data_IF_863390791948
#
_entry.id   IF_863390791948
#
_cell.length_a   1.000
_cell.length_b   1.000
_cell.length_c   1.000
_cell.angle_alpha   90.00
_cell.angle_beta   90.00
_cell.angle_gamma   90.00
#
_symmetry.space_group_name_H-M   'P 1'
#
loop_
_entity.id
_entity.type
_entity.pdbx_description
1 polymer ?
#
# COMPACT_ATOMS: atom_id res chain seq x y z
N UNK A 1 -17.13 22.52 61.19
CA UNK A 1 -16.15 21.11 61.08
C UNK A 1 -16.10 20.92 59.77
N UNK A 2 -15.17 21.70 58.96
CA UNK A 2 -14.55 21.48 57.58
C UNK A 2 -13.98 20.41 57.34
N UNK A 3 -14.75 19.60 56.67
CA UNK A 3 -13.22 18.32 56.23
C UNK A 3 -12.69 18.71 54.90
N UNK A 4 -11.70 18.63 54.91
CA UNK A 4 -10.45 19.11 53.84
C UNK A 4 -10.29 17.34 53.21
N UNK A 5 -10.92 17.44 52.05
CA UNK A 5 -10.57 16.16 51.18
C UNK A 5 -9.74 16.61 50.20
N UNK A 6 -8.41 15.88 50.73
CA UNK A 6 -6.99 16.07 49.61
C UNK A 6 -6.85 15.10 48.82
N UNK A 7 -7.20 15.78 47.72
CA UNK A 7 -7.14 15.26 46.10
C UNK A 7 -5.47 14.69 46.16
N UNK A 8 -5.33 13.42 46.19
CA UNK A 8 -4.06 12.93 45.88
C UNK A 8 -4.04 13.19 44.46
N UNK A 9 -3.18 14.21 43.54
CA UNK A 9 -2.88 13.82 41.69
C UNK A 9 -1.82 12.87 41.95
N UNK A 10 -2.49 11.71 41.26
CA UNK A 10 -1.37 10.53 40.80
C UNK A 10 -0.83 11.38 39.40
N UNK A 11 0.08 11.84 39.40
CA UNK A 11 0.77 12.16 38.22
C UNK A 11 1.12 11.15 37.21
N UNK A 12 0.73 11.00 36.12
CA UNK A 12 0.70 10.50 35.31
C UNK A 12 2.17 10.36 34.54
N UNK A 13 3.10 9.79 34.75
CA UNK A 13 4.41 10.17 34.28
C UNK A 13 4.02 9.14 32.54
N UNK A 14 3.52 10.69 31.50
CA UNK A 14 3.44 10.78 30.68
C UNK A 14 5.47 10.67 29.84
N UNK A 15 5.32 8.89 29.48
CA UNK A 15 7.03 8.67 29.27
C UNK A 15 6.67 9.63 27.44
N UNK A 16 6.80 10.77 27.56
CA UNK A 16 7.52 11.66 25.93
C UNK A 16 8.08 10.05 25.28
N UNK A 17 7.63 9.44 24.05
CA UNK A 17 7.99 8.50 23.24
C UNK A 17 9.56 9.44 22.58
N UNK A 18 10.50 9.37 22.52
CA UNK A 18 11.43 9.84 21.92
C UNK A 18 11.22 9.56 20.31
N UNK A 19 10.97 10.76 19.86
CA UNK A 19 10.55 11.12 18.31
C UNK A 19 12.08 9.96 17.38
N UNK A 20 11.60 8.81 17.41
CA UNK A 20 12.40 8.14 16.71
C UNK A 20 12.43 8.34 15.18
N UNK A 21 13.51 9.24 15.14
CA UNK A 21 14.30 9.89 13.83
C UNK A 21 14.76 9.00 13.22
N UNK A 22 14.38 8.70 11.64
CA UNK A 22 14.94 7.85 10.74
C UNK A 22 16.51 8.01 11.08
N UNK A 23 17.35 6.73 11.28
CA UNK A 23 18.38 6.92 11.85
C UNK A 23 19.51 6.88 10.19
N UNK A 24 18.74 6.79 9.51
CA UNK A 24 19.57 6.45 7.99
C UNK A 24 19.25 7.34 7.18
N UNK A 25 19.86 8.04 5.85
CA UNK A 25 18.88 8.50 4.37
C UNK A 25 19.81 7.84 3.52
N UNK A 26 19.23 7.94 2.07
CA UNK A 26 19.81 7.31 0.70
C UNK A 26 19.29 8.22 -0.28
N UNK A 27 20.85 8.57 -0.98
CA UNK A 27 20.17 9.34 -2.17
C UNK A 27 20.94 8.36 -3.07
N UNK A 28 21.03 8.96 -4.63
CA UNK A 28 21.59 8.60 -5.70
C UNK A 28 22.37 9.67 -6.06
N UNK A 29 23.82 9.16 -5.98
CA UNK A 29 24.90 10.03 -7.51
C UNK A 29 24.03 9.71 -8.68
N UNK A 30 23.83 10.96 -8.62
CA UNK A 30 23.00 11.03 -10.30
C UNK A 30 24.02 11.37 -11.27
N UNK A 31 24.25 10.21 -12.62
CA UNK A 31 25.40 9.79 -13.69
C UNK A 31 24.77 10.87 -14.69
N UNK A 32 25.95 11.00 -15.62
CA UNK A 32 25.57 12.15 -17.12
C UNK A 32 24.79 11.31 -17.26
N UNK A 33 24.37 10.41 -17.94
CA UNK A 33 23.42 9.80 -18.91
C UNK A 33 22.07 9.85 -18.60
N UNK A 34 21.79 11.15 -17.04
CA UNK A 34 20.55 10.68 -16.48
C UNK A 34 19.48 11.67 -17.24
N UNK A 35 18.41 11.23 -18.35
CA UNK A 35 17.22 12.33 -18.54
C UNK A 35 16.97 13.16 -17.95
N UNK A 36 16.11 13.08 -16.49
CA UNK A 36 15.55 14.21 -16.13
C UNK A 36 16.56 14.55 -15.31
N UNK A 37 17.10 15.47 -14.15
CA UNK A 37 18.31 16.14 -14.10
C UNK A 37 17.11 16.52 -12.55
N UNK A 38 16.05 17.20 -12.57
CA UNK A 38 14.88 17.52 -11.64
C UNK A 38 14.58 16.55 -10.66
N UNK A 39 14.79 15.01 -10.88
CA UNK A 39 14.83 13.98 -10.22
C UNK A 39 15.72 13.48 -9.20
N UNK A 40 15.24 12.83 -8.03
CA UNK A 40 16.20 12.16 -7.06
C UNK A 40 16.36 10.22 -7.19
N UNK A 41 15.76 9.62 -8.17
CA UNK A 41 16.05 8.46 -8.45
C UNK A 41 16.54 9.02 -9.88
N UNK A 42 17.08 7.49 -10.36
CA UNK A 42 17.86 6.77 -11.21
C UNK A 42 16.89 7.00 -12.85
N UNK A 43 17.20 7.92 -13.26
CA UNK A 43 16.19 7.70 -15.36
C UNK A 43 17.42 7.74 -16.13
N UNK A 44 17.36 7.13 -16.46
CA UNK A 44 18.84 6.62 -17.38
C UNK A 44 18.70 6.27 -18.71
N UNK A 45 19.19 6.96 -19.72
CA UNK A 45 19.52 6.75 -21.02
C UNK A 45 20.35 5.71 -20.97
N UNK A 46 20.10 4.44 -21.55
CA UNK A 46 21.52 3.45 -21.95
C UNK A 46 21.31 2.71 -23.13
N UNK A 47 22.33 2.84 -23.31
CA UNK A 47 23.04 2.19 -24.83
C UNK A 47 23.01 0.32 -24.52
N UNK A 48 22.78 -0.45 -25.89
CA UNK A 48 23.01 -1.85 -25.81
C UNK A 48 24.10 -2.24 -25.41
N UNK A 49 23.86 -3.48 -24.91
CA UNK A 49 24.90 -4.16 -23.88
C UNK A 49 25.99 -3.36 -23.10
N UNK A 50 25.99 -2.54 -22.58
CA UNK A 50 26.54 -1.23 -22.14
C UNK A 50 26.63 -2.25 -20.18
N UNK A 51 27.70 -1.72 -19.71
CA UNK A 51 28.03 -1.77 -18.29
C UNK A 51 28.23 -0.47 -17.89
N UNK A 52 27.74 -0.10 -16.47
CA UNK A 52 27.37 1.50 -16.24
C UNK A 52 27.30 1.07 -14.92
N UNK A 53 28.14 1.55 -14.14
CA UNK A 53 27.87 1.63 -12.55
C UNK A 53 26.41 2.56 -11.85
N UNK A 54 26.19 2.41 -11.18
CA UNK A 54 25.26 3.59 -10.27
C UNK A 54 24.94 3.21 -8.83
N UNK A 55 25.33 4.71 -8.33
CA UNK A 55 25.75 4.77 -7.02
C UNK A 55 24.85 5.14 -6.41
N UNK A 56 25.03 4.50 -5.17
CA UNK A 56 23.70 4.86 -3.97
C UNK A 56 24.55 5.51 -2.98
N UNK A 57 24.60 6.79 -2.41
CA UNK A 57 24.78 7.12 -1.06
C UNK A 57 24.37 7.07 0.24
N UNK A 58 24.52 5.93 1.18
CA UNK A 58 24.07 5.82 2.57
C UNK A 58 24.62 6.84 3.94
N UNK A 59 24.27 7.72 3.94
CA UNK A 59 24.14 8.36 5.07
C UNK A 59 23.80 8.14 6.82
N UNK A 60 24.45 7.82 7.82
CA UNK A 60 23.93 7.49 9.09
C UNK A 60 24.45 8.43 9.79
N UNK A 61 22.89 9.12 10.61
CA UNK A 61 22.84 10.44 11.28
C UNK A 61 22.76 9.73 12.80
N UNK A 62 22.72 8.23 12.94
CA UNK A 62 22.76 7.65 14.52
C UNK A 62 23.93 7.91 15.14
N UNK A 63 23.97 7.64 16.76
CA UNK A 63 25.01 7.11 17.46
C UNK A 63 25.89 6.35 17.31
N UNK A 64 24.82 4.74 16.51
CA UNK A 64 25.37 3.88 16.70
C UNK A 64 25.62 3.21 15.07
N UNK A 65 26.41 2.07 14.86
CA UNK A 65 26.82 1.57 14.23
C UNK A 65 25.93 0.69 13.31
N UNK A 66 24.93 0.92 12.15
CA UNK A 66 24.04 -0.01 11.15
C UNK A 66 24.63 -0.65 10.14
N UNK A 67 23.47 -1.81 9.87
CA UNK A 67 23.80 -2.83 8.66
C UNK A 67 22.83 -2.25 7.71
N UNK A 68 23.69 -2.13 6.73
CA UNK A 68 21.93 -1.43 5.74
C UNK A 68 22.29 -2.75 4.49
N UNK A 69 20.86 -3.29 4.19
CA UNK A 69 21.13 -3.73 3.22
C UNK A 69 20.26 -3.30 2.25
N UNK A 70 20.66 -3.16 0.57
CA UNK A 70 20.51 -2.44 -0.52
C UNK A 70 20.26 -3.90 -1.27
N UNK A 71 18.12 -4.31 -1.46
CA UNK A 71 18.44 -5.29 -2.43
C UNK A 71 17.71 -4.80 -3.63
N UNK A 72 18.28 -4.57 -4.89
CA UNK A 72 17.71 -4.50 -6.32
C UNK A 72 16.33 -5.30 -6.91
N UNK A 73 15.45 -5.13 -6.87
CA UNK A 73 13.76 -5.34 -7.21
C UNK A 73 13.36 -4.79 -8.71
N UNK A 74 12.79 -5.55 -9.69
CA UNK A 74 12.05 -5.06 -10.42
C UNK A 74 10.79 -4.61 -10.04
N UNK A 75 10.35 -3.28 -10.59
CA UNK A 75 8.85 -2.54 -10.29
C UNK A 75 7.81 -3.68 -10.50
N UNK A 76 6.73 -3.55 -9.76
CA UNK A 76 5.63 -4.53 -9.35
C UNK A 76 4.32 -3.59 -8.95
N UNK A 77 3.05 -3.99 -8.88
CA UNK A 77 2.22 -3.15 -8.65
C UNK A 77 1.30 -3.69 -7.59
N UNK A 78 1.24 -3.14 -6.49
CA UNK A 78 0.27 -3.37 -5.25
C UNK A 78 -1.51 -3.66 -5.26
N UNK A 79 -2.35 -4.17 -4.51
CA UNK A 79 -3.22 -4.45 -4.40
C UNK A 79 -3.93 -3.21 -4.48
N UNK A 80 -2.91 -1.94 -3.78
CA UNK A 80 -3.66 -0.29 -3.44
C UNK A 80 -3.58 0.35 -5.06
N UNK A 81 -3.13 -0.43 -6.05
CA UNK A 81 -2.56 0.56 -7.13
C UNK A 81 -1.59 1.37 -7.04
N UNK A 82 -0.23 1.05 -6.41
CA UNK A 82 0.84 1.81 -6.40
C UNK A 82 1.64 0.92 -6.64
N UNK A 83 2.98 1.61 -7.21
CA UNK A 83 4.40 0.96 -7.83
C UNK A 83 5.04 0.01 -6.33
N UNK A 84 5.41 -0.68 -6.12
CA UNK A 84 6.02 -1.74 -5.27
C UNK A 84 7.52 -1.94 -5.30
N UNK A 85 8.57 -1.90 -4.62
CA UNK A 85 10.15 -2.48 -5.51
C UNK A 85 10.61 -2.84 -4.10
N UNK A 86 9.46 -3.28 -2.60
CA UNK A 86 10.53 -4.38 -2.15
C UNK A 86 10.62 -5.71 -2.04
N UNK A 87 10.27 -6.21 -3.55
CA UNK A 87 10.54 -7.41 -3.91
C UNK A 87 9.27 -8.61 -3.17
N UNK A 88 8.07 -7.56 -3.27
CA UNK A 88 6.64 -8.73 -2.85
C UNK A 88 6.21 -9.17 -3.95
N UNK A 89 5.78 -10.74 -3.06
CA UNK A 89 5.17 -11.64 -4.37
C UNK A 89 4.31 -11.17 -4.84
N UNK A 90 4.19 -10.25 -6.12
CA UNK A 90 3.40 -9.70 -6.57
C UNK A 90 3.50 -10.07 -8.38
N UNK A 91 2.27 -9.89 -9.35
CA UNK A 91 2.46 -11.03 -10.71
C UNK A 91 3.00 -9.44 -11.56
N UNK A 92 3.50 -10.17 -12.49
CA UNK A 92 3.75 -9.46 -14.07
C UNK A 92 3.24 -10.47 -15.25
N UNK A 93 3.09 -9.40 -16.00
CA UNK A 93 2.51 -10.32 -17.15
C UNK A 93 3.59 -10.91 -17.72
N UNK A 94 3.02 -11.70 -18.50
CA UNK A 94 4.18 -12.79 -19.51
C UNK A 94 4.82 -11.95 -20.63
N UNK A 95 4.37 -10.76 -20.93
CA UNK A 95 5.41 -9.72 -21.55
C UNK A 95 6.35 -8.82 -20.96
N UNK A 96 6.42 -9.05 -19.69
CA UNK A 96 7.88 -8.73 -19.04
C UNK A 96 9.45 -9.21 -19.66
N UNK A 97 9.87 -9.15 -20.83
CA UNK A 97 11.05 -9.71 -21.19
C UNK A 97 12.20 -9.71 -20.20
N UNK A 98 12.23 -8.14 -19.48
CA UNK A 98 13.50 -7.82 -18.76
C UNK A 98 13.44 -7.58 -17.58
N UNK A 99 14.12 -8.39 -16.78
CA UNK A 99 13.07 -7.64 -14.92
C UNK A 99 14.78 -7.24 -14.41
N UNK A 100 14.25 -6.34 -13.41
CA UNK A 100 15.52 -5.11 -13.69
C UNK A 100 16.41 -6.07 -12.30
N UNK A 101 15.51 -6.94 -11.45
CA UNK A 101 16.77 -7.34 -10.68
C UNK A 101 17.86 -8.26 -11.45
N UNK A 102 17.40 -8.33 -12.26
CA UNK A 102 18.26 -9.76 -13.46
C UNK A 102 19.47 -8.99 -13.80
N UNK A 103 19.43 -7.67 -14.72
CA UNK A 103 20.07 -6.52 -14.99
C UNK A 103 21.41 -5.77 -14.11
N UNK A 104 21.10 -5.91 -12.62
CA UNK A 104 21.60 -5.00 -11.47
C UNK A 104 22.38 -6.60 -11.12
N UNK A 105 23.49 -5.88 -10.45
CA UNK A 105 24.39 -7.09 -9.47
C UNK A 105 23.33 -7.10 -8.28
N UNK A 106 24.16 -8.18 -7.48
CA UNK A 106 23.01 -8.66 -6.15
C UNK A 106 23.01 -7.89 -5.16
N UNK A 107 21.78 -8.04 -4.82
CA UNK A 107 21.66 -7.36 -3.03
C UNK A 107 23.30 -7.49 -2.45
N UNK A 108 23.63 -6.14 -1.44
CA UNK A 108 24.67 -5.78 -1.02
C UNK A 108 23.88 -5.63 0.38
N UNK A 109 25.22 -5.85 1.46
CA UNK A 109 24.88 -5.53 3.26
C UNK A 109 25.88 -4.74 3.31
N UNK A 110 26.06 -3.63 3.94
CA UNK A 110 26.75 -2.42 3.81
C UNK A 110 26.60 -2.13 5.43
N UNK A 111 27.88 -2.38 6.39
CA UNK A 111 28.36 -1.71 7.69
C UNK A 111 28.55 -0.13 7.50
N UNK A 112 27.82 0.74 8.08
CA UNK A 112 28.08 2.43 8.24
C UNK A 112 28.19 2.89 9.66
N UNK A 113 29.43 3.11 9.89
CA UNK A 113 30.05 3.86 11.20
C UNK A 113 28.79 5.13 11.43
N UNK A 114 28.61 5.11 12.66
CA UNK A 114 28.15 6.73 13.54
C UNK A 114 28.46 7.75 12.62
N UNK A 115 27.38 8.46 12.31
CA UNK A 115 27.71 9.79 11.80
C UNK A 115 28.57 9.89 10.21
N UNK A 116 28.74 8.92 9.11
CA UNK A 116 29.64 8.96 8.40
C UNK A 116 28.33 8.79 7.17
N UNK A 117 28.77 8.91 5.78
CA UNK A 117 28.40 8.49 4.48
C UNK A 117 29.64 7.06 4.11
N UNK A 118 28.87 6.65 3.28
CA UNK A 118 29.37 5.28 2.37
C UNK A 118 28.53 5.15 1.24
N UNK A 119 29.39 5.40 0.09
CA UNK A 119 28.83 5.09 -1.35
C UNK A 119 29.20 3.71 -1.66
N UNK A 120 27.47 3.01 -2.39
CA UNK A 120 27.92 1.77 -2.80
C UNK A 120 27.24 1.79 -3.81
N UNK A 121 28.23 0.89 -4.49
CA UNK A 121 27.83 0.56 -6.19
C UNK A 121 27.49 -0.54 -6.93
N UNK A 122 26.61 -0.52 -7.25
CA UNK A 122 26.20 -1.80 -8.49
C UNK A 122 26.50 -1.37 -9.77
N UNK A 123 26.53 -2.74 -10.65
CA UNK A 123 26.60 -2.71 -11.72
C UNK A 123 25.26 -3.40 -12.44
N UNK A 124 24.96 -1.89 -13.45
CA UNK A 124 23.96 -2.45 -14.25
C UNK A 124 24.60 -2.94 -15.53
N UNK A 125 23.84 -4.00 -16.41
CA UNK A 125 24.28 -5.15 -17.43
C UNK A 125 22.85 -4.66 -18.54
N UNK A 126 23.20 -4.09 -19.10
CA UNK A 126 22.18 -3.69 -20.30
C UNK A 126 21.95 -4.66 -21.55
N UNK A 127 20.52 -4.91 -21.26
CA UNK A 127 20.65 -6.08 -22.52
C UNK A 127 21.02 -5.45 -23.99
N UNK A 128 21.69 -6.59 -24.79
CA UNK A 128 22.49 -6.24 -26.36
C UNK A 128 21.11 -6.14 -26.94
N UNK A 129 20.16 -6.86 -27.12
CA UNK A 129 18.75 -6.22 -27.94
C UNK A 129 18.46 -4.79 -27.10
N UNK A 130 17.72 -4.22 -28.05
CA UNK A 130 16.83 -3.73 -28.12
C UNK A 130 15.23 -3.57 -27.73
N UNK A 131 15.14 -2.82 -26.61
CA UNK A 131 14.10 -2.93 -26.03
C UNK A 131 12.87 -1.02 -25.63
N UNK A 132 11.60 -1.62 -26.62
CA UNK A 132 10.88 -0.54 -26.03
C UNK A 132 10.48 -0.02 -24.39
N UNK A 133 10.52 1.41 -24.72
CA UNK A 133 9.52 1.40 -23.41
C UNK A 133 10.63 2.01 -22.19
N UNK A 134 10.28 1.27 -21.10
CA UNK A 134 11.02 1.59 -19.69
C UNK A 134 11.37 0.35 -18.76
N UNK A 135 12.06 -0.44 -18.69
CA UNK A 135 12.65 -1.13 -17.74
C UNK A 135 12.55 -0.20 -16.29
N UNK A 136 11.28 -0.97 -15.33
CA UNK A 136 11.38 -0.05 -14.15
C UNK A 136 11.63 -1.02 -13.15
N UNK A 137 12.45 -0.46 -11.98
CA UNK A 137 12.75 -1.20 -10.56
C UNK A 137 13.23 -0.26 -9.76
N UNK A 138 13.74 -0.53 -8.48
CA UNK A 138 14.37 0.01 -8.06
C UNK A 138 15.21 -0.42 -6.68
N UNK A 139 15.76 -0.08 -6.15
CA UNK A 139 16.83 -0.11 -4.80
C UNK A 139 15.59 -0.18 -3.36
N UNK A 140 16.07 -1.06 -2.98
CA UNK A 140 15.41 -1.40 -1.87
C UNK A 140 15.75 -1.33 -0.50
N UNK A 141 16.29 -0.41 0.29
CA UNK A 141 17.51 -0.03 1.19
C UNK A 141 16.13 -0.08 2.82
N UNK A 142 16.72 -0.86 3.67
CA UNK A 142 16.42 -1.32 4.53
C UNK A 142 17.89 -1.43 5.78
N UNK A 143 17.42 -1.45 7.14
CA UNK A 143 18.22 -1.94 8.22
C UNK A 143 18.53 -3.11 8.10
N UNK A 144 19.56 -4.13 8.37
CA UNK A 144 19.01 -5.20 8.96
C UNK A 144 19.72 -5.64 10.16
N UNK A 145 18.40 -6.13 11.15
CA UNK A 145 19.11 -6.38 12.53
C UNK A 145 19.49 -7.66 12.63
N UNK A 146 20.09 -7.88 13.64
CA UNK A 146 21.19 -9.31 13.90
C UNK A 146 19.51 -9.87 14.15
N UNK A 147 18.95 -11.38 14.08
CA UNK A 147 18.15 -12.14 14.50
C UNK A 147 18.25 -12.28 15.88
N UNK A 148 19.53 -12.14 16.57
CA UNK A 148 19.47 -11.97 18.22
C UNK A 148 18.68 -11.32 19.23
N UNK A 149 18.53 -10.02 18.39
CA UNK A 149 17.47 -9.15 19.05
C UNK A 149 16.39 -9.54 18.39
N UNK A 150 15.67 -10.31 17.95
CA UNK A 150 14.35 -10.67 17.65
C UNK A 150 14.03 -12.01 18.28
N UNK A 151 14.52 -12.78 18.80
CA UNK A 151 14.25 -13.67 19.80
C UNK A 151 14.19 -13.36 21.14
N UNK A 152 14.71 -12.18 21.68
CA UNK A 152 14.43 -11.88 23.03
C UNK A 152 13.21 -11.00 23.22
N UNK A 153 12.27 -10.88 22.36
CA UNK A 153 11.17 -10.05 22.16
C UNK A 153 10.03 -10.97 22.39
N UNK A 154 10.15 -12.41 22.13
CA UNK A 154 8.91 -13.26 22.08
C UNK A 154 7.67 -13.56 23.40
N UNK A 155 7.99 -12.37 24.31
CA UNK A 155 7.20 -12.52 25.64
C UNK A 155 5.86 -11.87 25.63
N UNK A 156 6.19 -10.55 24.70
CA UNK A 156 5.42 -9.33 24.99
C UNK A 156 4.96 -8.86 23.13
N UNK A 157 4.18 -8.70 23.15
CA UNK A 157 3.35 -7.94 21.87
C UNK A 157 4.13 -6.38 21.42
N UNK A 158 5.36 -6.32 21.08
CA UNK A 158 5.89 -4.94 21.11
C UNK A 158 5.59 -4.67 19.25
N UNK A 159 5.31 -3.32 19.25
CA UNK A 159 5.01 -2.77 17.34
C UNK A 159 6.24 -2.61 17.52
N UNK A 160 7.30 -2.70 16.54
CA UNK A 160 8.49 -2.38 16.26
C UNK A 160 8.41 -1.92 14.66
N UNK A 161 8.83 -0.26 14.69
CA UNK A 161 8.49 0.56 13.54
C UNK A 161 10.05 0.08 12.42
N UNK A 162 9.39 -0.54 11.38
CA UNK A 162 10.64 -0.90 10.26
C UNK A 162 10.94 0.25 9.59
N UNK A 163 11.98 0.78 9.02
CA UNK A 163 12.26 2.53 8.06
C UNK A 163 12.98 1.43 6.75
N UNK A 164 11.94 1.74 5.87
CA UNK A 164 12.80 1.32 4.97
C UNK A 164 12.38 2.60 3.68
N UNK A 165 13.60 3.14 2.69
CA UNK A 165 12.95 3.56 1.62
C UNK A 165 13.70 2.98 0.36
N UNK A 166 13.18 3.47 -0.82
CA UNK A 166 13.46 3.47 -2.39
C UNK A 166 13.75 4.12 -3.27
N UNK A 167 14.87 4.14 -3.70
CA UNK A 167 15.41 4.83 -5.15
C UNK A 167 15.26 4.09 -5.88
N UNK A 168 14.12 4.42 -6.63
CA UNK A 168 13.95 4.41 -7.98
C UNK A 168 14.73 4.36 -9.14
N UNK A 169 14.63 3.08 -10.14
CA UNK A 169 15.69 2.98 -11.57
C UNK A 169 14.49 3.01 -12.72
N UNK A 170 14.68 3.72 -13.82
CA UNK A 170 14.00 3.90 -15.04
C UNK A 170 15.40 3.29 -15.92
N UNK A 171 15.27 2.33 -17.17
CA UNK A 171 16.21 2.65 -17.49
C UNK A 171 15.73 2.51 -19.48
N UNK A 172 16.17 2.98 -20.30
CA UNK A 172 15.67 3.08 -21.48
C UNK A 172 16.23 3.31 -22.39
N UNK A 173 16.02 3.18 -23.85
CA UNK A 173 17.47 3.78 -24.83
C UNK A 173 17.25 4.39 -26.28
N UNK A 174 15.59 5.08 -25.91
CA UNK A 174 15.52 6.50 -26.21
C UNK A 174 14.04 6.76 -25.65
N UNK A 175 13.88 7.93 -25.81
CA UNK A 175 12.76 8.94 -25.67
C UNK A 175 11.22 8.63 -26.20
N UNK A 176 11.70 7.57 -27.15
CA UNK A 176 9.61 7.25 -27.77
C UNK A 176 9.20 7.43 -26.83
N UNK A 177 7.83 7.17 -27.19
CA UNK A 177 6.57 7.58 -26.37
C UNK A 177 6.04 6.13 -26.77
N UNK A 178 5.92 4.36 -25.96
CA UNK A 178 5.11 3.61 -26.47
C UNK A 178 3.53 3.77 -25.59
N UNK A 179 2.80 3.59 -26.53
CA UNK A 179 1.13 3.37 -26.40
C UNK A 179 0.88 2.67 -24.93
N UNK A 180 -0.12 2.94 -24.01
CA UNK A 180 -0.42 2.52 -23.33
C UNK A 180 -1.42 1.48 -23.35
N UNK A 181 -1.48 0.25 -22.83
CA UNK A 181 -2.02 -1.31 -23.39
C UNK A 181 -2.82 -1.28 -21.94
N UNK A 182 -3.90 -1.97 -22.10
CA UNK A 182 -4.74 -2.30 -20.69
C UNK A 182 -5.43 -3.92 -21.24
N UNK A 183 -5.70 -4.70 -20.36
CA UNK A 183 -6.26 -5.90 -20.17
C UNK A 183 -6.89 -6.19 -19.11
N UNK A 184 -7.96 -6.55 -19.44
CA UNK A 184 -9.01 -6.89 -18.18
C UNK A 184 -9.27 -8.66 -17.72
N UNK A 185 -8.23 -9.33 -17.53
CA UNK A 185 -8.12 -10.43 -17.35
C UNK A 185 -9.12 -11.18 -16.60
N UNK A 186 -9.39 -11.33 -15.29
CA UNK A 186 -9.56 -12.02 -14.57
C UNK A 186 -10.54 -11.17 -13.57
N UNK A 187 -12.08 -11.72 -13.68
CA UNK A 187 -12.57 -10.94 -12.39
C UNK A 187 -13.26 -12.31 -11.37
N UNK A 188 -12.45 -12.46 -9.95
CA UNK A 188 -13.25 -13.08 -9.09
C UNK A 188 -13.74 -12.55 -7.87
N UNK A 189 -14.77 -13.60 -6.85
CA UNK A 189 -14.41 -13.19 -5.53
C UNK A 189 -13.27 -13.61 -4.57
N UNK A 190 -12.98 -12.86 -3.35
CA UNK A 190 -11.74 -13.21 -2.67
C UNK A 190 -12.38 -12.11 -1.34
N UNK A 191 -11.36 -12.11 -0.23
CA UNK A 191 -10.69 -11.28 0.90
C UNK A 191 -10.00 -10.26 0.50
N UNK A 192 -10.36 -9.04 1.18
CA UNK A 192 -9.23 -8.13 1.15
C UNK A 192 -9.40 -7.07 1.95
N UNK A 193 -8.00 -7.38 3.19
CA UNK A 193 -8.63 -6.32 4.46
C UNK A 193 -9.30 -7.34 5.19
N UNK A 194 -9.29 -8.78 5.13
CA UNK A 194 -10.59 -9.53 6.06
C UNK A 194 -12.36 -8.88 5.08
N UNK A 195 -12.54 -8.05 4.35
CA UNK A 195 -13.20 -7.99 3.71
C UNK A 195 -14.09 -8.51 2.73
N UNK A 196 -15.27 -9.12 2.55
CA UNK A 196 -15.19 -9.46 1.04
C UNK A 196 -15.28 -8.66 0.21
N UNK A 197 -15.18 -9.09 -0.88
CA UNK A 197 -14.52 -8.04 -1.85
C UNK A 197 -14.34 -8.56 -3.24
N UNK A 198 -14.59 -8.15 -4.12
CA UNK A 198 -14.56 -8.37 -5.47
C UNK A 198 -13.18 -8.00 -6.14
N UNK A 199 -12.26 -9.38 -7.02
CA UNK A 199 -11.12 -8.82 -7.51
C UNK A 199 -11.20 -8.57 -9.12
N UNK A 200 -10.61 -7.66 -9.66
CA UNK A 200 -10.37 -7.81 -11.24
C UNK A 200 -8.59 -7.05 -11.16
N UNK A 201 -8.61 -8.70 -11.79
CA UNK A 201 -6.85 -8.56 -12.79
C UNK A 201 -6.40 -7.47 -13.79
N UNK A 202 -6.41 -6.08 -13.65
CA UNK A 202 -6.14 -5.60 -14.98
C UNK A 202 -4.68 -5.40 -15.03
N UNK A 203 -4.31 -6.15 -16.41
CA UNK A 203 -3.03 -6.07 -16.86
C UNK A 203 -2.45 -4.58 -17.69
N UNK A 204 -1.60 -3.84 -17.35
CA UNK A 204 -0.29 -3.03 -17.73
C UNK A 204 0.32 -3.82 -18.89
N UNK A 205 -0.12 -4.19 -20.06
CA UNK A 205 0.49 -4.93 -21.17
C UNK A 205 1.83 -3.71 -21.84
N UNK A 206 1.77 -3.02 -21.69
CA UNK A 206 2.85 -2.06 -22.44
C UNK A 206 3.78 -1.82 -21.36
N UNK A 207 5.39 -1.83 -22.29
CA UNK A 207 6.48 -1.16 -21.35
C UNK A 207 6.61 0.40 -20.73
N UNK A 208 5.60 0.67 -20.10
CA UNK A 208 4.93 1.85 -20.17
C UNK A 208 4.59 2.07 -18.96
N UNK A 209 5.05 3.09 -18.01
CA UNK A 209 4.58 3.33 -16.64
C UNK A 209 3.37 4.07 -16.71
N UNK A 210 2.40 3.75 -15.91
CA UNK A 210 0.71 4.56 -16.00
C UNK A 210 1.21 5.24 -14.54
N UNK A 211 1.05 6.67 -14.16
CA UNK A 211 0.63 6.95 -13.68
C UNK A 211 0.04 8.36 -13.11
N UNK A 212 -1.07 8.06 -11.73
CA UNK A 212 -1.97 8.84 -11.57
C UNK A 212 -3.31 8.91 -12.26
N UNK A 213 -4.04 7.54 -12.83
CA UNK A 213 -5.08 7.36 -13.45
C UNK A 213 -6.18 7.10 -12.24
N UNK A 214 -7.67 7.48 -13.14
CA UNK A 214 -8.74 7.04 -12.54
C UNK A 214 -9.06 5.03 -12.84
N UNK A 215 -9.30 4.88 -11.91
CA UNK A 215 -10.18 3.34 -12.68
C UNK A 215 -11.09 3.41 -12.02
N UNK A 216 -12.79 3.11 -12.84
CA UNK A 216 -14.00 2.72 -12.84
C UNK A 216 -14.48 1.69 -13.41
N UNK A 217 -15.08 1.13 -12.60
CA UNK A 217 -15.39 0.11 -12.67
C UNK A 217 -17.44 -0.29 -12.20
N UNK A 218 -18.14 -1.10 -13.14
CA UNK A 218 -19.14 -1.34 -13.17
C UNK A 218 -19.68 -2.85 -13.13
N UNK A 219 -20.45 -3.24 -11.91
CA UNK A 219 -20.90 -4.42 -12.33
C UNK A 219 -22.44 -4.70 -12.81
N UNK A 220 -22.67 -5.51 -13.45
CA UNK A 220 -23.69 -5.47 -14.37
C UNK A 220 -24.47 -7.24 -13.97
N UNK A 221 -25.77 -7.43 -13.99
CA UNK A 221 -25.81 -8.71 -14.15
C UNK A 221 -26.89 -8.77 -15.65
N UNK A 222 -27.04 -9.66 -16.01
CA UNK A 222 -27.33 -10.11 -17.82
C UNK A 222 -28.14 -9.56 -18.16
N UNK A 223 -29.08 -8.68 -17.70
CA UNK A 223 -30.10 -8.41 -18.04
C UNK A 223 -29.59 -6.54 -17.73
N UNK A 224 -28.54 -6.06 -17.75
CA UNK A 224 -27.58 -4.52 -17.77
C UNK A 224 -27.99 -3.75 -16.56
N UNK A 225 -28.76 -4.45 -15.46
CA UNK A 225 -28.83 -4.00 -14.34
C UNK A 225 -27.56 -3.41 -13.69
N UNK A 226 -27.36 -2.51 -13.07
CA UNK A 226 -26.20 -1.72 -12.06
C UNK A 226 -26.41 -2.69 -10.95
N UNK A 227 -25.42 -3.38 -10.50
CA UNK A 227 -25.57 -4.10 -9.20
C UNK A 227 -24.65 -3.16 -8.11
N UNK A 228 -23.38 -2.79 -9.02
CA UNK A 228 -22.22 -1.97 -7.86
C UNK A 228 -21.24 -1.27 -8.89
N UNK A 229 -21.09 -0.30 -8.10
CA UNK A 229 -20.00 0.53 -9.15
C UNK A 229 -19.15 1.20 -8.16
N UNK A 230 -17.74 1.16 -8.42
CA UNK A 230 -16.07 1.56 -7.62
C UNK A 230 -15.77 2.40 -8.34
N UNK A 231 -15.05 3.30 -8.20
CA UNK A 231 -14.11 4.22 -8.32
C UNK A 231 -12.73 4.58 -7.63
N UNK A 232 -11.82 4.59 -8.33
CA UNK A 232 -10.01 4.68 -7.47
C UNK A 232 -10.01 5.85 -8.32
N UNK A 233 -9.07 6.82 -7.92
CA UNK A 233 -8.77 7.88 -8.10
C UNK A 233 -6.86 7.59 -7.88
N UNK A 234 -5.98 7.86 -8.37
CA UNK A 234 -4.13 8.57 -8.53
C UNK A 234 -3.35 6.57 -8.06
N UNK A 235 -4.23 5.85 -9.34
CA UNK A 235 -3.84 4.76 -9.62
C UNK A 235 -2.69 4.62 -10.65
N UNK A 236 -1.47 4.21 -10.10
CA UNK A 236 -0.07 4.11 -10.65
C UNK A 236 -0.02 2.41 -11.30
N UNK A 237 0.70 1.94 -12.01
CA UNK A 237 0.61 0.60 -12.40
C UNK A 237 1.92 0.51 -13.17
N UNK A 238 2.81 -0.56 -12.66
CA UNK A 238 4.05 -0.51 -13.21
C UNK A 238 4.37 -0.82 -15.09
N UNK A 239 5.38 -1.04 -15.80
CA UNK A 239 4.92 -1.70 -17.17
C UNK A 239 4.99 -3.14 -17.45
N UNK A 240 4.34 -3.46 -17.60
CA UNK A 240 4.24 -4.63 -17.92
C UNK A 240 3.97 -5.76 -16.46
N UNK A 241 3.19 -5.11 -15.84
CA UNK A 241 2.52 -6.02 -14.25
C UNK A 241 1.13 -5.74 -14.37
N UNK A 242 0.77 -6.54 -13.26
CA UNK A 242 -0.81 -6.91 -13.08
C UNK A 242 -1.30 -6.24 -11.80
N UNK A 243 -2.37 -5.08 -12.03
CA UNK A 243 -2.75 -4.53 -10.79
C UNK A 243 -4.26 -5.42 -9.87
N UNK A 244 -4.07 -6.43 -9.36
CA UNK A 244 -4.80 -7.11 -8.57
C UNK A 244 -5.96 -5.95 -8.32
N UNK A 245 -7.05 -5.49 -8.75
CA UNK A 245 -7.54 -4.41 -7.78
C UNK A 245 -8.74 -4.86 -6.87
N UNK A 246 -8.45 -5.04 -5.77
CA UNK A 246 -9.73 -5.63 -4.86
C UNK A 246 -10.53 -4.15 -4.69
N UNK A 247 -12.20 -4.36 -4.50
CA UNK A 247 -13.36 -3.92 -4.10
C UNK A 247 -13.97 -4.32 -3.15
N UNK A 248 -13.95 -3.81 -2.04
CA UNK A 248 -15.11 -4.37 -0.72
C UNK A 248 -16.64 -3.72 -1.12
N UNK A 249 -17.26 -5.09 -1.38
CA UNK A 249 -18.88 -5.42 -1.73
C UNK A 249 -19.42 -5.79 -0.32
N UNK A 250 -20.80 -5.71 -0.45
CA UNK A 250 -21.91 -6.32 0.38
C UNK A 250 -21.94 -7.91 -0.34
N UNK A 251 -21.63 -9.24 1.00
CA UNK A 251 -22.04 -10.34 0.35
C UNK A 251 -23.65 -10.25 -0.46
N UNK A 252 -24.59 -10.05 0.44
CA UNK A 252 -26.01 -9.86 -0.63
C UNK A 252 -25.95 -9.35 -1.31
N UNK A 253 -25.29 -8.51 -2.08
CA UNK A 253 -25.19 -7.96 -3.71
C UNK A 253 -25.39 -8.98 -4.52
N UNK A 254 -24.20 -9.71 -4.15
CA UNK A 254 -24.01 -10.91 -5.22
C UNK A 254 -24.44 -12.20 -4.61
N UNK A 255 -25.28 -12.31 -5.71
CA UNK A 255 -25.84 -13.65 -5.92
C UNK A 255 -24.59 -14.25 -6.58
N UNK A 256 -25.19 -16.24 -6.75
CA UNK A 256 -24.31 -16.79 -7.58
C UNK A 256 -25.28 -16.27 -8.48
N UNK A 257 -24.39 -17.04 -9.99
CA UNK A 257 -25.02 -16.26 -11.31
C UNK A 257 -24.28 -15.68 -12.44
N UNK A 258 -24.79 -15.06 -12.86
CA UNK A 258 -23.73 -14.80 -14.75
C UNK A 258 -23.60 -13.10 -14.29
N UNK A 259 -22.25 -12.64 -14.93
CA UNK A 259 -22.29 -11.19 -14.60
C UNK A 259 -21.30 -10.09 -15.47
N UNK A 260 -21.24 -9.10 -15.58
CA UNK A 260 -20.06 -8.12 -16.56
C UNK A 260 -19.77 -7.25 -15.59
N UNK A 261 -18.36 -7.45 -15.95
CA UNK A 261 -17.70 -5.98 -15.43
C UNK A 261 -17.40 -5.21 -16.69
N UNK A 262 -17.76 -3.82 -16.35
CA UNK A 262 -17.23 -3.02 -16.95
C UNK A 262 -16.22 -2.29 -16.73
N UNK A 263 -14.97 -1.69 -16.73
CA UNK A 263 -14.22 -1.47 -16.81
C UNK A 263 -13.54 -0.10 -17.46
N UNK A 264 -13.55 1.38 -16.67
CA UNK A 264 -13.39 2.25 -18.37
C UNK A 264 -11.43 2.60 -17.02
N UNK A 265 -10.57 2.81 -17.61
CA UNK A 265 -8.96 3.63 -17.49
C UNK A 265 -9.28 4.50 -18.09
N UNK A 266 -8.90 6.12 -17.22
CA UNK A 266 -8.92 7.01 -17.73
C UNK A 266 -7.22 7.76 -17.04
N UNK A 267 -7.05 8.50 -18.50
CA UNK A 267 -5.47 9.10 -17.79
C UNK A 267 -6.07 10.19 -17.11
N UNK A 268 -4.72 10.89 -16.18
CA UNK A 268 -5.07 12.32 -15.50
C UNK A 268 -5.52 13.77 -15.95
N UNK A 269 -5.10 13.60 -17.02
CA UNK A 269 -5.33 14.40 -17.96
C UNK A 269 -6.55 14.38 -18.70
N UNK A 270 -7.52 13.50 -18.56
CA UNK A 270 -8.14 13.03 -19.02
C UNK A 270 -8.60 13.06 -20.81
N UNK A 271 -7.45 12.77 -21.41
CA UNK A 271 -7.14 12.97 -23.10
C UNK A 271 -7.04 11.46 -23.12
N UNK A 272 -6.62 10.36 -22.86
CA UNK A 272 -6.83 9.03 -22.86
C UNK A 272 -8.09 8.15 -22.28
N UNK A 273 -8.56 7.25 -22.55
CA UNK A 273 -9.46 6.48 -22.19
C UNK A 273 -9.44 4.74 -22.79
N UNK A 274 -9.47 4.16 -21.99
CA UNK A 274 -9.72 2.37 -22.04
C UNK A 274 -10.87 1.94 -21.10
N UNK A 275 -11.66 1.43 -22.40
CA UNK A 275 -12.89 0.72 -21.98
C UNK A 275 -12.84 -1.23 -22.24
N UNK A 276 -12.70 -1.78 -21.07
CA UNK A 276 -12.67 -2.58 -20.85
C UNK A 276 -14.10 -3.52 -20.62
N UNK A 277 -14.05 -5.09 -20.94
CA UNK A 277 -14.87 -5.50 -20.47
C UNK A 277 -14.68 -7.05 -20.11
N UNK A 278 -15.52 -7.86 -19.00
CA UNK A 278 -15.09 -9.20 -18.76
C UNK A 278 -16.59 -9.96 -18.33
N UNK A 279 -16.81 -10.56 -18.74
CA UNK A 279 -18.07 -11.39 -18.28
C UNK A 279 -17.49 -12.47 -17.18
N UNK A 280 -18.11 -13.05 -16.25
CA UNK A 280 -17.65 -13.72 -15.11
C UNK A 280 -18.55 -14.53 -14.03
N UNK A 281 -18.47 -15.77 -13.75
CA UNK A 281 -19.93 -16.33 -12.95
C UNK A 281 -19.45 -16.24 -11.19
N UNK A 282 -20.31 -16.16 -10.81
CA UNK A 282 -20.12 -16.45 -9.13
C UNK A 282 -20.63 -17.75 -9.14
N UNK A 283 -20.11 -19.31 -8.41
CA UNK A 283 -20.36 -20.18 -7.75
C UNK A 283 -20.99 -20.09 -6.18
N UNK A 284 -22.24 -20.68 -5.88
CA UNK A 284 -22.48 -20.78 -4.57
C UNK A 284 -21.17 -21.34 -3.76
N UNK A 285 -20.47 -22.19 -4.47
CA UNK A 285 -19.49 -22.65 -3.75
C UNK A 285 -18.57 -21.58 -3.38
N UNK A 286 -17.76 -21.15 -4.28
CA UNK A 286 -17.17 -19.71 -4.15
C UNK A 286 -17.72 -18.83 -3.42
N UNK A 287 -18.71 -18.14 -3.76
CA UNK A 287 -19.09 -17.09 -2.51
C UNK A 287 -19.08 -17.74 -0.88
N UNK A 288 -19.62 -19.28 -0.55
CA UNK A 288 -19.36 -19.55 0.67
C UNK A 288 -18.19 -19.55 0.94
N UNK A 289 -17.34 -19.95 0.75
CA UNK A 289 -15.94 -20.09 0.84
C UNK A 289 -15.10 -18.41 1.08
N UNK A 290 -15.38 -17.74 0.24
CA UNK A 290 -15.13 -16.42 0.35
C UNK A 290 -15.93 -15.67 1.65
N UNK A 291 -17.35 -15.99 1.64
CA UNK A 291 -17.86 -15.32 3.16
C UNK A 291 -17.59 -16.19 4.32
N UNK A 292 -17.08 -17.00 4.43
CA UNK A 292 -16.91 -18.16 5.62
C UNK A 292 -15.00 -17.31 6.34
N UNK A 293 -14.00 -16.75 4.92
CA UNK A 293 -12.68 -16.32 4.89
C UNK A 293 -13.10 -15.06 5.30
N UNK A 294 -13.85 -14.17 4.99
CA UNK A 294 -14.41 -12.91 5.42
C UNK A 294 -14.84 -12.60 6.90
N UNK A 295 -14.32 -11.08 7.40
CA UNK A 295 -14.38 -10.86 8.71
C UNK A 295 -16.00 -10.51 9.03
N UNK A 296 -17.13 -11.11 9.74
CA UNK A 296 -18.07 -10.45 9.46
C UNK A 296 -18.41 -9.48 9.63
N UNK A 297 -19.26 -8.63 8.59
CA UNK A 297 -19.30 -7.30 8.74
C UNK A 297 -20.58 -7.15 9.91
N UNK A 298 -20.15 -7.07 11.16
CA UNK A 298 -20.66 -6.39 12.03
C UNK A 298 -21.61 -5.08 11.92
N UNK A 299 -22.18 -4.88 11.09
CA UNK A 299 -23.69 -3.95 11.30
C UNK A 299 -23.86 -3.71 12.41
N UNK A 300 -23.22 -2.76 13.22
CA UNK A 300 -23.69 -2.39 14.71
C UNK A 300 -24.98 -1.32 14.22
N UNK A 301 -26.18 -2.32 13.82
CA UNK A 301 -27.22 -1.35 13.73
C UNK A 301 -27.69 -0.16 14.39
N UNK A 302 -27.18 1.28 13.79
CA UNK A 302 -28.05 2.09 13.93
C UNK A 302 -28.97 2.50 14.84
N UNK A 303 -29.77 1.52 15.00
CA UNK A 303 -31.00 1.34 15.59
C UNK A 303 -30.65 0.57 17.28
N UNK A 304 -29.28 -0.13 17.10
CA UNK A 304 -28.80 -0.72 18.51
C UNK A 304 -27.94 0.37 19.26
N UNK A 305 -27.44 1.15 18.46
CA UNK A 305 -26.62 2.37 19.26
C UNK A 305 -27.91 3.61 19.75
N UNK A 306 -28.71 3.55 19.07
CA UNK A 306 -29.70 4.49 19.15
C UNK A 306 -30.45 4.22 20.33
N UNK A 307 -30.81 2.48 21.07
CA UNK A 307 -31.30 2.09 21.71
C UNK A 307 -30.57 2.42 23.16
N UNK A 308 -29.35 2.02 22.81
CA UNK A 308 -28.46 2.19 24.01
C UNK A 308 -28.19 3.78 24.42
N UNK A 309 -27.65 4.67 23.52
CA UNK A 309 -28.00 6.35 23.75
C UNK A 309 -29.43 6.63 24.63
N UNK A 310 -30.39 6.42 24.01
CA UNK A 310 -31.66 6.62 24.48
C UNK A 310 -31.47 6.16 26.51
N UNK A 311 -31.50 4.66 26.05
CA UNK A 311 -31.45 4.02 27.59
C UNK A 311 -30.36 4.62 28.55
N UNK A 312 -29.77 5.31 27.97
CA UNK A 312 -28.28 5.99 28.99
C UNK A 312 -29.13 7.46 29.39
N UNK A 313 -29.90 7.90 28.39
CA UNK A 313 -30.30 9.67 28.61
C UNK A 313 -31.44 9.35 29.69
N UNK A 314 -32.42 8.00 29.38
CA UNK A 314 -33.27 8.32 30.17
C UNK A 314 -32.93 7.92 31.98
N UNK A 315 -31.61 6.52 32.02
CA UNK A 315 -31.26 6.44 33.17
C UNK A 315 -30.39 8.32 34.07
N UNK A 316 -30.23 8.71 33.24
CA UNK A 316 -29.39 10.15 33.51
C UNK A 316 -31.01 10.90 34.05
N UNK A 317 -31.81 10.90 33.42
CA UNK A 317 -33.30 11.56 34.06
C UNK A 317 -33.70 11.22 35.13
N UNK A 318 -33.67 9.94 35.34
CA UNK A 318 -34.34 9.60 36.64
C UNK A 318 -33.33 9.64 37.51
N UNK A 319 -31.89 9.75 37.22
CA UNK A 319 -31.09 9.73 38.51
C UNK A 319 -31.10 11.30 38.80
N UNK A 320 -31.54 12.00 38.14
CA UNK A 320 -31.57 14.23 38.32
C UNK A 320 -32.74 13.99 38.86
N UNK A 321 -33.92 13.11 38.29
CA UNK A 321 -35.45 13.51 39.74
C UNK A 321 -35.12 13.42 40.46
N UNK A 322 -34.51 11.88 41.22
CA UNK A 322 -34.08 11.22 41.85
C UNK A 322 -33.80 12.03 42.94
N UNK A 323 -32.00 12.74 42.85
CA UNK A 323 -31.65 14.22 43.51
C UNK A 323 -32.38 15.19 43.88
N UNK A 324 -32.79 15.63 42.82
CA UNK A 324 -34.20 16.43 43.14
C UNK A 324 -35.53 16.33 44.29
N UNK A 325 -35.65 14.85 44.48
CA UNK A 325 -36.92 14.66 45.18
C UNK A 325 -36.03 14.34 46.78
N UNK A 326 -34.95 13.96 46.74
CA UNK A 326 -33.87 14.27 47.95
C UNK A 326 -33.56 15.47 48.54
N UNK A 327 -33.06 16.36 47.52
CA UNK A 327 -32.83 17.78 48.25
C UNK A 327 -34.29 18.22 48.26
N UNK A 328 -35.90 18.01 48.07
CA UNK A 328 -37.21 18.41 48.06
C UNK A 328 -37.51 17.98 49.38
N UNK A 329 -37.11 16.41 49.93
CA UNK A 329 -37.08 16.03 51.04
C UNK A 329 -36.57 16.68 52.52
N UNK A 330 -35.19 16.99 52.07
CA UNK A 330 -34.27 17.33 52.91
C UNK A 330 -34.07 18.94 52.93
N UNK A 331 -35.32 19.60 52.75
CA UNK A 331 -35.81 21.02 52.58
C UNK A 331 -37.44 21.02 53.33
N UNK A 332 -37.90 19.83 53.32
CA UNK A 332 -39.55 19.77 54.57
C UNK A 332 -38.99 19.66 55.63
N UNK A 333 -37.61 18.73 55.83
CA UNK A 333 -37.09 18.69 57.15
C UNK A 333 -36.11 19.78 58.43
N UNK A 334 -35.95 20.94 57.24
CA UNK A 334 -35.24 22.11 57.92
C UNK A 334 -36.41 23.02 57.96
#
# INVERSE_FOLDING_TARGET
MMIFMAIAGYGLSVCAEEDQAIPYSATAIIPENQLNKNVSYFDLLVSKGEKQIVTIQINNSSNKKIKIKITPNTAKTTRNGTIDYSGMDLKNTDNLKYQFDKLVSKEQVVSIEPHTKKNVDFVLSIPREEFPGIILGGFYIREEKDEQQVESLNKTVQITNEFSMVIGCQLRMNEEKVPKDFQLNKVKLGTYGGYFSIISSISNVSPSLVSFYSVEKTIQDMNRKEIAKFKKEGISIAPNSIYEAPDKIEANKLNPGKYKMLLTIESRDKKNKWRLSEDFEITSKEKKGVQNEAIPSTKISNRKIIYLVTCIWFGLVILLLMILLLRKRRNRDR
#
